data_IF_569330531946
#
_entry.id   IF_569330531946
#
_cell.length_a   1.000
_cell.length_b   1.000
_cell.length_c   1.000
_cell.angle_alpha   90.00
_cell.angle_beta   90.00
_cell.angle_gamma   90.00
#
_symmetry.space_group_name_H-M   'P 1'
#
loop_
_entity.id
_entity.type
_entity.pdbx_description
1 polymer ?
#
# COMPACT_ATOMS: atom_id res chain seq x y z
N UNK A 1 -26.80 9.40 1.11
CA UNK A 1 -24.98 9.69 1.53
C UNK A 1 -23.93 8.78 2.32
N UNK A 2 -24.70 7.71 2.56
CA UNK A 2 -24.32 6.72 3.09
C UNK A 2 -23.56 5.22 2.24
N UNK A 3 -24.48 5.32 1.28
CA UNK A 3 -23.93 3.94 0.38
C UNK A 3 -21.99 4.16 -0.68
N UNK A 4 -22.39 5.36 -0.90
CA UNK A 4 -21.19 6.05 -1.59
C UNK A 4 -19.44 5.80 -0.45
N UNK A 5 -20.36 6.60 0.69
CA UNK A 5 -18.28 5.99 1.48
C UNK A 5 -18.40 4.96 2.08
N UNK A 6 -19.63 3.79 2.10
CA UNK A 6 -19.45 2.18 2.21
C UNK A 6 -18.61 1.83 1.97
N UNK A 7 -19.44 1.82 0.32
CA UNK A 7 -18.61 1.19 -0.66
C UNK A 7 -16.82 1.59 -1.33
N UNK A 8 -16.41 2.65 -0.67
CA UNK A 8 -15.37 3.33 -0.38
C UNK A 8 -14.68 2.59 0.52
N UNK A 9 -14.61 2.70 1.81
CA UNK A 9 -14.33 1.77 2.91
C UNK A 9 -13.78 0.62 2.80
N UNK A 10 -15.31 -0.29 2.12
CA UNK A 10 -14.73 -1.69 1.86
C UNK A 10 -13.90 -1.86 0.66
N UNK A 11 -13.31 -0.62 -0.46
CA UNK A 11 -12.50 -0.75 -1.43
C UNK A 11 -11.52 -0.31 -0.31
N UNK A 12 -10.55 0.21 0.40
CA UNK A 12 -9.88 0.37 0.88
C UNK A 12 -9.46 -0.93 1.87
N UNK A 13 -10.42 -1.45 2.52
CA UNK A 13 -10.29 -2.83 3.34
C UNK A 13 -9.60 -3.71 2.33
N UNK A 14 -10.01 -3.97 1.17
CA UNK A 14 -9.80 -4.80 -0.17
C UNK A 14 -8.35 -4.34 -0.24
N UNK A 15 -7.66 -3.32 -0.80
CA UNK A 15 -6.81 -2.78 -0.99
C UNK A 15 -5.54 -3.21 -0.28
N UNK A 16 -5.79 -2.90 1.18
CA UNK A 16 -4.79 -3.26 2.13
C UNK A 16 -4.97 -4.44 2.37
N UNK A 17 -5.76 -5.52 2.26
CA UNK A 17 -6.13 -6.63 2.46
C UNK A 17 -5.23 -7.33 1.01
N UNK A 18 -5.06 -6.99 -0.06
CA UNK A 18 -4.67 -7.39 -1.19
C UNK A 18 -2.69 -6.72 -1.13
N UNK A 19 -2.18 -5.52 -0.44
CA UNK A 19 -0.83 -5.57 0.15
C UNK A 19 -0.65 -6.85 1.51
N UNK A 20 -0.73 -7.01 2.20
CA UNK A 20 -0.98 -8.22 2.81
C UNK A 20 -0.23 -9.65 2.09
N UNK A 21 -1.34 -10.27 1.09
CA UNK A 21 -1.47 -10.83 0.19
C UNK A 21 -0.47 -11.20 -0.48
N UNK A 22 0.09 -9.61 -1.03
CA UNK A 22 1.62 -9.82 -2.03
C UNK A 22 2.73 -9.33 -1.68
N UNK A 23 3.20 -8.55 -0.78
CA UNK A 23 3.85 -8.10 0.22
C UNK A 23 4.73 -9.14 0.19
N UNK A 24 4.55 -10.21 0.89
CA UNK A 24 5.49 -11.61 1.36
C UNK A 24 6.27 -12.45 0.00
N UNK A 25 5.80 -11.64 -0.92
CA UNK A 25 6.19 -12.37 -2.13
C UNK A 25 7.32 -11.62 -2.94
N UNK A 26 8.64 -11.48 -2.44
CA UNK A 26 9.59 -11.02 -3.01
C UNK A 26 9.50 -11.01 -4.81
N UNK A 27 8.96 -11.54 -5.61
CA UNK A 27 9.19 -12.06 -6.91
C UNK A 27 7.93 -12.88 -6.96
N UNK A 28 7.16 -12.45 -7.75
CA UNK A 28 6.31 -12.99 -7.84
C UNK A 28 6.86 -14.52 -9.01
N UNK A 29 6.50 -15.57 -8.68
CA UNK A 29 6.80 -16.59 -9.56
C UNK A 29 5.55 -17.38 -9.81
N UNK A 30 5.41 -17.88 -11.44
CA UNK A 30 4.32 -18.15 -12.11
C UNK A 30 2.72 -18.36 -11.56
N UNK A 31 2.97 -18.40 -9.98
CA UNK A 31 1.61 -18.62 -9.39
C UNK A 31 1.60 -17.36 -7.89
N UNK A 32 2.39 -16.52 -7.66
CA UNK A 32 2.80 -15.87 -6.92
C UNK A 32 2.44 -14.44 -7.59
N UNK A 33 1.43 -13.46 -7.18
CA UNK A 33 1.32 -12.20 -7.63
C UNK A 33 1.94 -10.98 -6.97
N UNK A 34 2.60 -10.10 -8.02
CA UNK A 34 3.53 -8.96 -7.70
C UNK A 34 3.02 -7.74 -6.70
N UNK A 35 4.51 -7.30 -5.60
CA UNK A 35 4.12 -6.50 -4.53
C UNK A 35 2.75 -5.46 -5.18
N UNK A 36 1.15 -5.41 -4.92
CA UNK A 36 0.02 -4.67 -5.11
C UNK A 36 0.39 -3.16 -4.30
N UNK A 37 1.36 -2.86 -3.35
CA UNK A 37 1.69 -1.69 -2.40
C UNK A 37 1.58 -0.67 -2.91
N UNK A 38 2.61 -0.09 -3.79
CA UNK A 38 2.44 0.91 -4.79
C UNK A 38 1.10 1.40 -5.55
N UNK A 39 -0.02 0.58 -6.35
CA UNK A 39 -0.85 0.94 -6.96
C UNK A 39 -1.64 0.50 -6.32
N UNK A 40 -1.92 0.05 -4.69
CA UNK A 40 -2.55 0.42 -3.37
C UNK A 40 -3.06 1.62 -3.02
N UNK A 41 -1.61 1.95 -2.60
CA UNK A 41 -1.27 3.55 -2.53
C UNK A 41 -1.73 4.81 -3.29
N UNK A 42 -1.55 4.37 -4.84
CA UNK A 42 -1.91 4.90 -6.00
C UNK A 42 -3.55 5.11 -5.85
N UNK A 43 -4.39 4.15 -6.04
CA UNK A 43 -5.67 4.17 -5.56
C UNK A 43 -6.47 4.68 -4.61
N UNK A 44 -5.80 4.21 -3.27
CA UNK A 44 -6.42 5.03 -2.25
C UNK A 44 -5.95 6.37 -2.29
N UNK A 45 -5.28 7.03 -2.44
CA UNK A 45 -5.10 8.38 -3.05
C UNK A 45 -5.69 8.85 -4.02
N UNK A 46 -6.53 8.67 -4.79
CA UNK A 46 -7.50 8.72 -5.67
C UNK A 46 -8.63 8.11 -5.71
N UNK A 47 -8.60 7.73 -5.19
CA UNK A 47 -10.45 7.17 -4.90
C UNK A 47 -11.06 7.87 -3.53
N UNK A 48 -10.00 7.42 -2.54
CA UNK A 48 -10.42 7.91 -1.24
C UNK A 48 -9.90 9.02 -0.74
N UNK A 49 -8.90 9.76 -0.59
CA UNK A 49 -7.83 11.08 -0.18
C UNK A 49 -8.09 10.97 1.27
N UNK A 50 -8.55 10.31 1.67
CA UNK A 50 -7.83 10.34 3.42
C UNK A 50 -6.51 9.82 4.00
N UNK A 51 -5.92 10.70 4.58
CA UNK A 51 -4.27 10.76 4.91
C UNK A 51 -4.43 9.31 5.72
N UNK A 52 -5.44 8.91 6.67
CA UNK A 52 -5.47 7.50 7.07
C UNK A 52 -5.16 6.80 6.37
N UNK A 53 -5.41 6.52 5.12
CA UNK A 53 -5.42 5.26 4.47
C UNK A 53 -4.15 4.89 4.08
N UNK A 54 -3.31 6.21 3.88
CA UNK A 54 -1.76 6.36 3.96
C UNK A 54 -1.26 5.41 4.87
N UNK A 55 -1.30 6.01 6.46
CA UNK A 55 -0.75 5.54 7.02
C UNK A 55 -1.31 3.94 7.61
N UNK A 56 -2.45 3.31 7.18
CA UNK A 56 -2.87 2.29 7.49
C UNK A 56 -1.55 1.25 6.29
N UNK A 57 -1.68 1.82 5.22
CA UNK A 57 -0.56 1.32 3.99
C UNK A 57 0.68 0.80 4.36
N UNK A 58 1.09 2.38 5.22
CA UNK A 58 2.79 2.26 5.54
C UNK A 58 2.45 1.18 6.90
N UNK A 59 1.70 1.43 7.72
CA UNK A 59 1.87 0.69 8.88
C UNK A 59 2.04 -0.65 8.61
N UNK A 60 0.88 -1.43 7.82
CA UNK A 60 0.60 -2.97 7.27
C UNK A 60 1.82 -3.25 6.44
N UNK A 61 2.67 -2.48 5.53
CA UNK A 61 3.56 -2.66 4.46
C UNK A 61 5.01 -2.99 5.81
N UNK A 62 5.47 -2.00 6.64
CA UNK A 62 6.15 -2.22 7.92
C UNK A 62 5.91 -3.65 8.55
N UNK A 63 4.72 -3.71 9.05
CA UNK A 63 4.68 -4.86 10.10
C UNK A 63 4.78 -6.49 9.22
N UNK A 64 4.23 -6.46 8.07
CA UNK A 64 4.59 -7.06 6.80
C UNK A 64 6.37 -7.90 6.71
N UNK A 65 6.77 -6.52 6.55
CA UNK A 65 8.18 -6.53 6.54
C UNK A 65 9.16 -7.21 7.56
N UNK A 66 8.93 -6.84 9.37
CA UNK A 66 9.36 -7.15 10.04
C UNK A 66 9.05 -8.62 10.33
N UNK A 67 7.39 -9.26 9.80
CA UNK A 67 7.02 -10.31 10.45
C UNK A 67 7.71 -11.41 9.34
N UNK A 68 7.72 -11.05 8.14
CA UNK A 68 8.87 -11.92 7.43
C UNK A 68 10.65 -12.09 7.78
N UNK A 69 10.90 -11.06 8.74
CA UNK A 69 12.43 -10.91 9.04
C UNK A 69 12.21 -12.26 10.54
N UNK A 70 11.50 -11.77 11.30
CA UNK A 70 11.26 -12.58 12.50
C UNK A 70 10.74 -13.78 12.85
N UNK A 71 9.48 -13.90 12.17
CA UNK A 71 8.87 -15.36 12.24
C UNK A 71 9.54 -16.62 10.44
N UNK A 72 9.19 -15.76 9.33
CA UNK A 72 9.32 -16.09 8.15
C UNK A 72 10.64 -16.21 7.78
N UNK A 73 12.08 -16.04 8.57
CA UNK A 73 13.44 -16.34 8.48
C UNK A 73 13.71 -15.80 6.92
N UNK A 74 12.95 -14.74 6.53
CA UNK A 74 13.41 -13.79 4.90
C UNK A 74 14.73 -13.37 5.38
N UNK A 75 15.76 -13.12 4.68
CA UNK A 75 17.11 -12.29 4.27
C UNK A 75 16.87 -10.92 4.97
N UNK A 76 17.80 -10.79 5.77
CA UNK A 76 17.22 -9.00 6.07
C UNK A 76 18.45 -7.62 5.03
N UNK A 77 18.81 -8.27 4.43
CA UNK A 77 19.55 -7.81 3.01
C UNK A 77 18.94 -6.63 2.60
N UNK A 78 17.78 -6.51 2.26
CA UNK A 78 16.88 -5.24 1.95
C UNK A 78 16.54 -4.10 3.22
N UNK A 79 17.03 -4.63 4.35
CA UNK A 79 16.90 -3.88 5.69
C UNK A 79 17.86 -2.74 6.07
N UNK A 80 17.81 -1.78 4.38
CA UNK A 80 19.47 -1.11 5.11
C UNK A 80 18.40 0.67 5.03
N UNK A 81 19.76 1.53 5.64
CA UNK A 81 19.24 2.64 5.38
C UNK A 81 18.37 3.58 4.36
N UNK A 82 18.57 2.90 2.91
CA UNK A 82 17.68 3.11 1.84
C UNK A 82 16.11 2.42 2.10
N UNK A 83 16.00 1.69 3.29
CA UNK A 83 14.45 1.17 3.32
C UNK A 83 13.74 2.23 3.67
N UNK A 84 14.65 3.27 4.61
CA UNK A 84 13.23 4.38 4.73
C UNK A 84 12.93 5.33 3.99
N UNK A 85 13.39 4.99 2.44
CA UNK A 85 13.05 5.58 1.60
C UNK A 85 11.92 5.43 0.91
N UNK A 86 11.45 4.38 1.32
CA UNK A 86 10.05 3.50 1.20
C UNK A 86 8.73 4.53 1.80
N UNK A 87 8.83 5.33 2.87
CA UNK A 87 7.89 6.36 3.42
C UNK A 87 7.80 7.44 2.15
N UNK A 88 8.97 8.38 1.92
CA UNK A 88 9.04 9.49 0.96
C UNK A 88 7.76 9.43 -0.34
N UNK A 89 8.73 7.85 -0.74
CA UNK A 89 7.76 6.94 -2.24
C UNK A 89 7.14 6.72 -1.79
N UNK A 90 5.71 6.65 -0.76
CA UNK A 90 4.76 5.88 -0.62
C UNK A 90 3.97 7.40 -0.25
N UNK A 91 4.68 7.92 0.21
CA UNK A 91 3.41 9.72 0.47
C UNK A 91 3.67 10.06 -1.18
N UNK A 92 4.39 10.29 -2.12
CA UNK A 92 4.73 10.77 -2.80
C UNK A 92 3.29 10.11 -4.21
N UNK A 93 3.54 8.47 -4.27
CA UNK A 93 2.30 7.88 -5.53
C UNK A 93 1.45 8.16 -4.36
N UNK A 94 0.44 8.15 -3.40
CA UNK A 94 -0.26 8.13 -2.48
C UNK A 94 -0.94 9.90 -3.10
N UNK A 95 0.36 10.79 -2.96
CA UNK A 95 -0.03 12.47 -3.24
C UNK A 95 -0.14 12.44 -4.71
N UNK A 96 0.32 11.67 -5.45
CA UNK A 96 -0.13 11.98 -7.04
C UNK A 96 -1.02 10.96 -7.45
N UNK A 97 -1.70 10.23 -6.63
CA UNK A 97 -3.16 9.89 -6.69
C UNK A 97 -3.93 10.88 -6.55
N UNK A 98 -4.00 11.08 -5.20
CA UNK A 98 -5.08 12.48 -4.81
C UNK A 98 -4.69 13.60 -5.61
N UNK A 99 -3.68 14.12 -6.15
CA UNK A 99 -3.52 15.15 -7.08
C UNK A 99 -4.61 15.28 -8.23
N UNK A 100 -4.37 13.48 -9.12
CA UNK A 100 -5.42 13.27 -10.37
C UNK A 100 -6.74 13.38 -9.87
N UNK A 101 -7.29 13.06 -9.30
CA UNK A 101 -8.16 13.07 -8.42
C UNK A 101 -8.91 14.23 -7.80
N UNK A 102 -8.07 15.74 -7.61
CA UNK A 102 -8.68 16.92 -8.10
C UNK A 102 -8.81 17.45 -9.46
N UNK A 103 -7.81 16.92 -10.23
CA UNK A 103 -7.77 17.51 -11.68
C UNK A 103 -8.92 17.29 -12.03
N UNK A 104 -9.56 15.48 -12.08
CA UNK A 104 -10.98 15.43 -12.91
C UNK A 104 -12.40 15.58 -11.83
N UNK A 105 -11.98 16.61 -11.14
CA UNK A 105 -13.57 17.17 -10.88
C UNK A 105 -13.69 18.50 -11.49
N UNK A 106 -14.39 19.22 -12.06
CA UNK A 106 -14.51 20.11 -12.83
C UNK A 106 -14.67 21.48 -12.01
#
# INVERSE_FOLDING_TARGET
MSSKTQNSTLIGMALIALILLTRSSHFGTSFLLPDATLAALFLTGMLMQKVRWLAIAITVAFAVDFYALGFAGVSDYCMSLGYWGLIPTYAMVWGVGRYIAKQEKP
#
